data_IF_298729830248
#
_entry.id   IF_298729830248
#
_cell.length_a   1.000
_cell.length_b   1.000
_cell.length_c   1.000
_cell.angle_alpha   90.00
_cell.angle_beta   90.00
_cell.angle_gamma   90.00
#
_symmetry.space_group_name_H-M   'P 1'
#
loop_
_entity.id
_entity.type
_entity.pdbx_description
1 polymer ?
#
# COMPACT_ATOMS: atom_id res chain seq x y z
N UNK A 1 8.26 18.71 -7.41
CA UNK A 1 6.65 18.89 -6.66
C UNK A 1 5.30 18.16 -7.34
N UNK A 2 4.85 17.45 -6.93
CA UNK A 2 3.62 16.68 -7.70
C UNK A 2 2.66 18.07 -7.45
N UNK A 3 1.89 18.30 -8.78
CA UNK A 3 0.59 18.98 -8.78
C UNK A 3 -0.25 18.51 -7.60
N UNK A 4 -1.53 18.97 -6.85
CA UNK A 4 -2.51 18.72 -5.98
C UNK A 4 -2.09 18.05 -4.58
N UNK A 5 -0.38 17.77 -4.36
CA UNK A 5 -0.70 17.47 -2.79
C UNK A 5 0.09 18.62 -2.30
N UNK A 6 -0.03 19.42 -2.31
CA UNK A 6 0.28 20.69 -1.63
C UNK A 6 -0.06 20.71 -0.53
N UNK A 7 0.51 20.81 1.05
CA UNK A 7 0.71 20.88 2.37
C UNK A 7 0.20 19.50 2.98
N UNK A 8 0.01 18.32 2.10
CA UNK A 8 -0.20 17.21 2.64
C UNK A 8 1.64 16.65 2.78
N UNK A 9 1.32 15.69 3.95
CA UNK A 9 2.61 15.40 4.76
C UNK A 9 2.46 13.89 5.21
N UNK A 10 3.68 13.49 4.85
CA UNK A 10 3.58 11.79 5.23
C UNK A 10 4.61 11.66 5.87
N UNK A 11 4.10 10.62 7.31
CA UNK A 11 4.81 10.27 8.35
C UNK A 11 4.51 9.05 8.69
N UNK A 12 5.18 7.80 9.94
CA UNK A 12 5.09 6.88 9.86
C UNK A 12 3.43 6.87 11.16
N UNK A 13 2.83 5.46 10.85
CA UNK A 13 1.71 5.19 11.27
C UNK A 13 1.81 4.64 12.67
N UNK A 14 1.39 4.71 13.94
CA UNK A 14 1.44 3.74 14.92
C UNK A 14 0.11 3.16 15.74
N UNK A 15 -0.08 2.70 16.55
CA UNK A 15 -1.16 1.93 17.25
C UNK A 15 -1.98 3.20 18.11
N UNK A 16 -1.67 4.87 18.05
CA UNK A 16 -2.17 5.64 18.41
C UNK A 16 -3.10 6.14 17.02
N UNK A 17 -2.64 5.68 15.94
CA UNK A 17 -3.85 5.97 14.29
C UNK A 17 -4.85 4.87 14.31
N UNK A 18 -4.90 4.05 15.03
CA UNK A 18 -5.44 2.84 14.97
C UNK A 18 -7.19 3.16 14.26
N UNK A 19 -7.97 4.27 14.53
CA UNK A 19 -9.37 4.94 14.84
C UNK A 19 -9.50 5.60 13.41
N UNK A 20 -7.94 6.49 13.35
CA UNK A 20 -8.08 6.95 12.20
C UNK A 20 -7.78 5.89 10.68
N UNK A 21 -7.14 5.09 11.24
CA UNK A 21 -6.73 4.25 10.00
C UNK A 21 -7.95 3.27 9.81
N UNK A 22 -8.75 2.92 11.04
CA UNK A 22 -10.04 2.00 10.41
C UNK A 22 -10.77 2.72 9.70
N UNK A 23 -11.05 4.04 10.55
CA UNK A 23 -12.27 4.91 9.16
C UNK A 23 -11.98 4.80 8.23
N UNK A 24 -10.61 5.64 7.63
CA UNK A 24 -10.27 5.41 6.49
C UNK A 24 -10.11 4.54 5.24
N UNK A 25 -9.69 2.95 6.32
CA UNK A 25 -9.83 1.53 5.89
C UNK A 25 -11.55 1.16 5.29
N UNK A 26 -11.86 1.43 6.22
CA UNK A 26 -13.83 0.62 5.75
C UNK A 26 -14.01 1.34 4.88
N UNK A 27 -14.30 3.20 4.64
CA UNK A 27 -14.52 3.76 3.50
C UNK A 27 -13.74 3.43 2.33
N UNK A 28 -12.61 3.06 2.58
CA UNK A 28 -12.00 2.18 0.96
C UNK A 28 -12.72 0.89 0.64
N UNK A 29 -12.93 0.00 1.22
CA UNK A 29 -13.56 -1.45 1.19
C UNK A 29 -14.87 -1.38 0.60
N UNK A 30 -15.63 -0.26 1.62
CA UNK A 30 -17.05 -0.03 1.06
C UNK A 30 -17.13 0.65 -0.62
N UNK A 31 -16.17 1.44 -0.95
CA UNK A 31 -16.50 2.14 -2.27
C UNK A 31 -15.66 1.46 -3.32
N UNK A 32 -14.73 0.39 -2.98
CA UNK A 32 -14.01 -0.17 -4.01
C UNK A 32 -13.88 -1.28 -3.59
N UNK A 33 -14.92 -1.89 -3.66
CA UNK A 33 -14.48 -3.76 -3.00
C UNK A 33 -13.84 -4.47 -3.83
N UNK A 34 -13.46 -4.21 -5.18
CA UNK A 34 -12.99 -5.09 -5.90
C UNK A 34 -11.24 -4.43 -6.09
N UNK A 35 -10.86 -3.74 -5.68
CA UNK A 35 -9.58 -3.03 -5.13
C UNK A 35 -8.86 -3.79 -4.07
N UNK A 36 -9.94 -4.54 -3.27
CA UNK A 36 -9.10 -5.25 -2.16
C UNK A 36 -9.66 -6.61 -1.94
N UNK A 37 -8.24 -7.51 -1.51
CA UNK A 37 -8.61 -8.41 -1.17
C UNK A 37 -9.60 -8.79 0.25
N UNK A 38 -9.43 -8.59 0.99
CA UNK A 38 -10.61 -8.43 2.15
C UNK A 38 -11.98 -7.64 1.91
N UNK A 39 -13.29 -8.46 2.20
CA UNK A 39 -14.03 -7.97 1.92
C UNK A 39 -14.87 -7.01 3.33
N UNK A 40 -15.34 -6.11 2.80
CA UNK A 40 -16.24 -4.64 3.78
C UNK A 40 -16.46 -5.77 5.44
N UNK A 41 -17.46 -6.43 5.27
CA UNK A 41 -18.06 -7.09 6.19
C UNK A 41 -16.86 -7.64 6.90
N UNK A 42 -16.07 -8.40 6.66
CA UNK A 42 -14.58 -9.03 7.38
C UNK A 42 -13.94 -8.21 8.63
N UNK A 43 -13.67 -6.87 7.44
CA UNK A 43 -12.93 -5.54 7.85
C UNK A 43 -14.17 -5.04 8.86
N UNK A 44 -15.42 -5.06 8.98
CA UNK A 44 -15.99 -4.36 9.86
C UNK A 44 -15.96 -5.02 11.29
N UNK A 45 -15.71 -6.50 11.16
CA UNK A 45 -15.51 -7.41 12.18
C UNK A 45 -14.28 -6.71 13.28
N UNK A 46 -13.26 -5.76 12.95
CA UNK A 46 -12.09 -5.83 13.34
C UNK A 46 -12.19 -4.68 14.14
N UNK A 47 -11.68 -4.38 15.35
CA UNK A 47 -12.14 -3.93 16.32
C UNK A 47 -10.76 -2.71 16.29
N UNK A 48 -10.57 -1.88 16.91
CA UNK A 48 -9.62 -0.64 17.55
C UNK A 48 -8.26 -1.33 17.67
N UNK A 49 -8.42 -1.79 18.41
CA UNK A 49 -7.16 -3.34 18.99
C UNK A 49 -6.80 -3.95 18.03
N UNK A 50 -7.09 -4.54 17.37
CA UNK A 50 -7.04 -5.47 15.87
C UNK A 50 -6.15 -4.51 15.21
N UNK A 51 -6.35 -3.08 14.67
CA UNK A 51 -5.77 -2.38 13.95
C UNK A 51 -5.18 -1.71 14.43
N UNK A 52 -4.99 -0.94 16.17
CA UNK A 52 -3.49 -0.83 16.50
C UNK A 52 -2.42 -2.30 16.69
N UNK A 53 -2.35 -3.45 17.27
CA UNK A 53 -1.46 -4.41 16.85
C UNK A 53 -0.79 -4.83 15.33
N UNK A 54 -1.89 -4.34 14.77
CA UNK A 54 -1.63 -4.36 12.83
C UNK A 54 -0.22 -3.14 12.72
N UNK A 55 -0.93 -2.16 12.97
CA UNK A 55 0.47 -0.78 12.52
C UNK A 55 1.27 -0.68 13.46
N UNK A 56 1.51 -1.53 14.89
CA UNK A 56 2.54 -1.93 15.74
C UNK A 56 3.74 -3.39 15.13
N UNK A 57 3.11 -3.88 14.13
CA UNK A 57 3.59 -5.24 13.83
C UNK A 57 5.05 -4.93 13.38
N UNK A 58 6.20 -5.67 13.88
CA UNK A 58 7.34 -5.64 13.80
C UNK A 58 7.92 -6.43 12.57
N UNK A 59 8.55 -5.62 11.59
CA UNK A 59 8.75 -6.16 10.02
C UNK A 59 7.58 -5.18 9.29
N UNK A 60 6.59 -4.93 9.68
CA UNK A 60 5.40 -4.12 8.66
C UNK A 60 5.64 -2.67 9.10
N UNK A 61 6.47 -1.61 8.22
CA UNK A 61 6.48 -0.37 8.16
C UNK A 61 5.19 0.24 7.28
N UNK A 62 4.36 1.21 8.20
CA UNK A 62 3.47 1.93 7.99
C UNK A 62 3.30 3.31 8.04
N UNK A 63 2.88 4.02 6.53
CA UNK A 63 2.81 5.25 6.16
C UNK A 63 1.76 6.08 6.54
N UNK A 64 1.32 7.08 6.53
CA UNK A 64 -0.18 8.24 6.60
C UNK A 64 0.33 9.45 5.75
N UNK A 65 -0.59 9.42 5.20
CA UNK A 65 -0.46 10.61 3.95
C UNK A 65 -1.47 11.73 4.91
N UNK A 66 -1.34 12.94 5.76
CA UNK A 66 -2.24 13.82 6.35
C UNK A 66 -1.98 15.10 5.61
N UNK A 67 -4.01 15.57 5.47
CA UNK A 67 -3.92 17.04 5.23
C UNK A 67 -4.04 17.48 6.55
N UNK A 68 -3.77 18.44 7.00
CA UNK A 68 -3.66 18.78 8.55
C UNK A 68 -3.67 17.83 9.53
N UNK A 69 -4.56 17.35 10.38
CA UNK A 69 -4.59 16.22 11.29
C UNK A 69 -5.76 15.32 10.75
N UNK A 70 -6.03 15.23 9.33
CA UNK A 70 -6.83 14.52 8.81
C UNK A 70 -5.60 13.35 7.62
N UNK A 71 -6.25 12.14 8.33
CA UNK A 71 -5.31 10.68 7.83
C UNK A 71 -5.91 10.81 6.13
N UNK A 72 -5.80 11.11 5.19
CA UNK A 72 -6.42 11.16 3.78
C UNK A 72 -5.66 9.77 2.69
N UNK A 73 -4.73 9.01 3.40
CA UNK A 73 -3.60 7.59 2.51
C UNK A 73 -3.04 7.19 3.33
N UNK A 74 -2.99 6.09 3.04
CA UNK A 74 -1.98 5.00 3.31
C UNK A 74 -1.47 3.90 2.90
N UNK A 75 -0.13 3.20 3.44
CA UNK A 75 0.57 2.72 2.56
C UNK A 75 1.59 2.01 3.49
N UNK A 76 1.45 0.59 3.02
CA UNK A 76 2.40 -0.41 3.97
C UNK A 76 3.53 -0.37 3.17
N UNK A 77 4.88 -1.39 3.65
CA UNK A 77 5.95 -2.04 3.29
C UNK A 77 6.35 -3.11 4.27
N UNK A 78 6.01 -4.22 3.97
CA UNK A 78 5.74 -5.50 4.66
C UNK A 78 7.56 -6.01 4.17
N UNK A 79 8.11 -6.19 5.15
CA UNK A 79 8.90 -7.13 4.98
C UNK A 79 9.12 -8.67 5.62
N UNK A 80 10.05 -9.49 4.85
CA UNK A 80 9.82 -10.52 4.75
C UNK A 80 10.73 -11.15 6.05
N UNK A 81 10.28 -12.35 6.81
CA UNK A 81 11.13 -13.00 8.11
C UNK A 81 12.12 -13.92 7.23
N UNK A 82 13.78 -14.46 7.70
CA UNK A 82 14.56 -15.39 7.39
C UNK A 82 15.79 -14.93 6.47
N UNK A 83 16.37 -15.29 6.90
CA UNK A 83 17.95 -14.76 6.40
C UNK A 83 17.83 -15.02 4.86
N UNK A 84 17.55 -15.56 3.72
CA UNK A 84 17.00 -16.07 2.37
C UNK A 84 16.31 -15.05 1.88
N UNK A 85 15.11 -14.21 2.31
CA UNK A 85 13.76 -13.54 1.99
C UNK A 85 14.22 -12.26 2.68
N UNK A 86 15.25 -11.52 3.34
CA UNK A 86 15.38 -10.62 4.61
C UNK A 86 15.44 -9.06 3.27
N UNK A 87 15.84 -9.63 2.08
CA UNK A 87 15.98 -9.01 0.89
C UNK A 87 14.84 -8.40 -0.29
N UNK A 88 13.77 -8.78 0.01
CA UNK A 88 12.84 -8.80 0.20
C UNK A 88 11.62 -8.01 0.86
N UNK A 89 10.77 -7.28 0.07
CA UNK A 89 9.31 -6.53 1.09
C UNK A 89 8.23 -6.48 -0.04
N UNK A 90 6.75 -6.07 0.28
CA UNK A 90 5.97 -6.45 -0.70
C UNK A 90 5.08 -4.73 -0.31
N UNK A 91 4.71 -4.32 -1.09
CA UNK A 91 3.81 -3.26 -1.04
C UNK A 91 2.57 -3.39 -0.68
N UNK A 92 1.41 -2.77 0.25
CA UNK A 92 0.28 -3.66 0.54
C UNK A 92 -0.29 -2.08 0.75
N UNK A 93 -1.91 -2.31 1.37
CA UNK A 93 -2.33 -1.42 1.99
C UNK A 93 -2.38 0.16 1.39
N UNK A 94 -2.06 0.44 0.12
CA UNK A 94 -2.33 1.44 -0.75
C UNK A 94 -3.94 2.23 -0.73
N UNK A 95 -3.75 2.98 -0.04
CA UNK A 95 -5.29 3.26 0.24
C UNK A 95 -5.48 5.14 0.23
N UNK A 96 -6.22 5.73 -0.63
CA UNK A 96 -6.47 7.23 -0.77
C UNK A 96 -7.71 7.35 -1.10
N UNK A 97 -8.19 8.56 0.20
CA UNK A 97 -9.40 8.74 -0.05
C UNK A 97 -9.83 8.92 -1.30
N UNK A 98 -11.12 8.55 -1.07
CA UNK A 98 -11.88 9.11 -2.51
C UNK A 98 -11.81 10.67 -2.95
N UNK A 99 -11.96 11.57 -1.93
CA UNK A 99 -12.15 12.72 -2.25
C UNK A 99 -11.10 13.44 -2.87
N UNK A 100 -9.71 12.86 -2.19
CA UNK A 100 -8.32 13.27 -2.23
C UNK A 100 -7.71 12.27 -3.47
N UNK A 101 -8.35 11.80 -4.35
CA UNK A 101 -7.98 10.16 -5.63
C UNK A 101 -7.77 11.37 -6.65
N UNK A 102 -6.70 11.45 -7.64
CA UNK A 102 -6.22 12.31 -8.75
C UNK A 102 -5.58 13.49 -8.16
N UNK A 103 -4.86 14.07 -6.87
CA UNK A 103 -4.66 14.87 -6.34
C UNK A 103 -2.95 14.48 -5.68
N UNK A 104 -2.27 13.22 -6.34
CA UNK A 104 -1.12 13.01 -6.32
C UNK A 104 -0.82 12.21 -5.08
N UNK A 105 -1.41 12.26 -4.00
CA UNK A 105 -1.32 11.22 -2.72
C UNK A 105 -0.97 10.03 -3.02
N UNK A 106 -1.13 9.28 -3.84
CA UNK A 106 -0.84 7.74 -4.28
C UNK A 106 0.67 8.09 -4.68
N UNK A 107 0.80 8.75 -5.39
CA UNK A 107 2.11 9.14 -6.02
C UNK A 107 3.56 9.56 -4.66
N UNK A 108 2.82 10.38 -3.87
CA UNK A 108 3.65 10.60 -2.63
C UNK A 108 3.97 9.50 -1.78
N UNK A 109 2.98 8.74 -1.55
CA UNK A 109 2.85 7.42 -0.14
C UNK A 109 3.86 6.33 -1.33
N UNK A 110 3.37 6.00 -2.41
CA UNK A 110 4.33 4.94 -3.54
C UNK A 110 5.86 5.58 -2.92
N UNK A 111 6.78 7.13 -3.49
CA UNK A 111 7.47 7.46 -3.45
C UNK A 111 8.33 7.67 -2.47
N UNK A 112 7.34 7.64 -1.52
CA UNK A 112 8.15 7.82 0.44
C UNK A 112 8.27 6.38 0.64
N UNK A 113 7.70 5.40 0.09
CA UNK A 113 7.98 4.18 0.54
C UNK A 113 9.27 3.47 -0.13
N UNK A 114 9.34 3.95 -1.13
CA UNK A 114 10.26 3.51 -2.24
C UNK A 114 11.73 4.22 -1.43
N UNK A 115 11.63 5.51 -1.57
CA UNK A 115 12.65 5.86 -0.47
C UNK A 115 13.02 5.56 0.55
N UNK A 116 12.34 5.41 1.36
CA UNK A 116 12.49 4.61 2.98
C UNK A 116 12.65 3.19 2.61
N UNK A 117 12.31 2.26 1.65
CA UNK A 117 13.03 1.00 1.30
C UNK A 117 14.53 1.05 1.11
N UNK A 118 14.83 1.72 0.26
CA UNK A 118 16.22 2.48 0.01
C UNK A 118 17.08 2.64 1.04
N UNK A 119 16.65 3.21 1.87
CA UNK A 119 17.18 3.69 3.11
C UNK A 119 17.45 2.48 3.94
N UNK A 120 16.50 1.49 4.30
CA UNK A 120 16.91 0.40 4.75
C UNK A 120 18.34 -0.39 4.50
N UNK A 121 18.74 -0.23 2.70
CA UNK A 121 19.87 -0.86 2.63
C UNK A 121 19.59 -2.74 2.47
N UNK A 122 19.01 -3.32 2.76
CA UNK A 122 18.36 -4.46 2.69
C UNK A 122 17.68 -4.81 1.91
N UNK A 123 17.06 -4.18 1.72
CA UNK A 123 15.95 -4.82 0.61
C UNK A 123 16.17 -4.25 -0.71
N UNK A 124 16.23 -5.35 -1.77
CA UNK A 124 16.64 -5.41 -3.00
C UNK A 124 15.32 -5.72 -4.15
N UNK A 125 14.14 -5.39 -3.54
CA UNK A 125 13.05 -5.46 -4.40
C UNK A 125 11.91 -5.56 -3.67
N UNK A 126 10.92 -4.69 -4.35
CA UNK A 126 9.66 -4.63 -4.09
C UNK A 126 8.37 -5.27 -4.84
N UNK A 127 7.52 -6.23 -4.10
CA UNK A 127 5.98 -6.48 -4.80
C UNK A 127 5.11 -6.22 -4.64
N UNK A 128 4.03 -6.78 -5.42
CA UNK A 128 2.73 -6.22 -5.21
C UNK A 128 1.61 -6.87 -5.73
N UNK A 129 0.87 -7.20 -5.48
CA UNK A 129 -0.35 -7.86 -6.53
C UNK A 129 -1.82 -6.33 -6.38
N UNK A 130 -2.29 -6.28 -7.28
CA UNK A 130 -3.46 -5.68 -7.44
C UNK A 130 -4.33 -6.52 -8.48
N UNK A 131 -5.67 -6.13 -8.48
CA UNK A 131 -6.68 -6.79 -9.02
C UNK A 131 -6.73 -6.26 -11.05
N UNK A 132 -6.40 -7.21 -11.48
CA UNK A 132 -6.43 -7.30 -13.13
C UNK A 132 -7.45 -6.20 -13.79
N UNK A 133 -7.07 -5.85 -14.36
CA UNK A 133 -8.03 -4.11 -15.27
C UNK A 133 -8.24 -3.01 -14.11
N UNK A 134 -7.58 -2.75 -13.39
CA UNK A 134 -6.83 -1.70 -12.51
C UNK A 134 -6.38 -0.93 -13.57
N UNK A 135 -6.48 -0.51 -14.48
CA UNK A 135 -5.95 0.64 -15.03
C UNK A 135 -5.05 1.39 -15.11
N UNK A 136 -5.78 2.51 -13.22
CA UNK A 136 -5.58 3.11 -12.47
C UNK A 136 -4.15 3.11 -11.80
N UNK A 137 -4.52 2.22 -11.19
CA UNK A 137 -3.25 1.37 -10.73
C UNK A 137 -2.08 1.08 -10.91
N UNK A 138 -2.42 0.08 -12.28
CA UNK A 138 -1.53 0.02 -13.49
C UNK A 138 -0.25 0.78 -13.50
N UNK A 139 -1.24 2.19 -14.24
CA UNK A 139 -0.25 3.05 -14.56
C UNK A 139 0.52 4.16 -13.34
N UNK A 140 -0.12 3.92 -12.65
CA UNK A 140 0.53 4.70 -11.40
C UNK A 140 1.83 3.96 -10.75
N UNK A 141 1.82 2.06 -11.12
CA UNK A 141 2.88 1.44 -9.97
C UNK A 141 4.07 1.12 -11.40
N UNK A 142 3.74 1.27 -12.34
CA UNK A 142 4.43 1.31 -13.88
C UNK A 142 5.24 2.69 -14.13
N UNK A 143 4.71 3.88 -13.71
CA UNK A 143 5.63 5.35 -13.50
C UNK A 143 6.40 5.12 -12.13
N UNK A 144 6.51 4.32 -11.54
CA UNK A 144 7.63 4.24 -10.18
C UNK A 144 8.49 2.91 -10.82
N UNK A 145 8.65 2.09 -12.12
CA UNK A 145 9.35 1.57 -12.26
C UNK A 145 8.35 -0.20 -12.17
N UNK A 146 7.62 -0.92 -11.53
CA UNK A 146 6.87 -1.58 -10.98
C UNK A 146 6.66 -2.15 -12.56
N UNK A 147 7.16 -3.72 -12.65
CA UNK A 147 7.38 -4.60 -13.74
C UNK A 147 6.26 -5.48 -13.55
N UNK A 148 5.51 -6.31 -14.53
CA UNK A 148 4.34 -7.52 -14.51
C UNK A 148 5.30 -8.97 -14.81
N UNK A 149 5.24 -9.26 -13.53
CA UNK A 149 5.61 -10.86 -13.74
C UNK A 149 5.25 -11.92 -13.90
N UNK A 150 3.93 -12.07 -13.69
CA UNK A 150 2.90 -12.93 -12.95
C UNK A 150 1.24 -12.91 -13.11
N UNK A 151 0.87 -13.60 -13.22
CA UNK A 151 -1.00 -13.38 -13.67
C UNK A 151 -1.35 -14.46 -12.58
N UNK A 152 -1.90 -14.18 -11.78
CA UNK A 152 -2.73 -14.89 -11.20
C UNK A 152 -4.32 -15.42 -11.52
N UNK A 153 -4.98 -16.16 -12.18
CA UNK A 153 -6.33 -16.27 -12.41
C UNK A 153 -6.91 -16.55 -11.59
N UNK A 154 -8.51 -16.02 -11.14
CA UNK A 154 -9.76 -16.52 -10.31
C UNK A 154 -9.30 -16.10 -9.05
N UNK A 155 -8.09 -15.08 -8.78
CA UNK A 155 -7.94 -15.32 -7.09
C UNK A 155 -8.40 -14.40 -6.18
N UNK A 156 -9.49 -13.43 -7.00
CA UNK A 156 -10.70 -13.21 -6.28
C UNK A 156 -12.15 -13.42 -7.16
N UNK A 157 -12.85 -13.86 -5.51
CA UNK A 157 -14.23 -13.85 -5.76
C UNK A 157 -14.99 -12.75 -5.27
N UNK A 158 -16.01 -12.24 -6.18
CA UNK A 158 -16.98 -11.02 -5.93
C UNK A 158 -17.93 -10.87 -6.60
N UNK A 159 -19.19 -11.10 -5.90
CA UNK A 159 -20.81 -10.94 -6.63
C UNK A 159 -20.89 -12.67 -7.61
N UNK A 160 -20.30 -13.83 -7.31
CA UNK A 160 -20.00 -14.90 -7.93
C UNK A 160 -19.33 -14.91 -9.49
N UNK A 161 -18.32 -13.20 -9.57
CA UNK A 161 -17.43 -13.69 -10.33
C UNK A 161 -16.27 -14.07 -10.23
N UNK A 162 -15.46 -14.21 -11.23
CA UNK A 162 -13.77 -14.55 -10.48
C UNK A 162 -12.87 -13.46 -11.03
N UNK A 163 -12.17 -12.89 -10.60
CA UNK A 163 -11.11 -11.73 -10.93
C UNK A 163 -9.82 -12.05 -10.93
N UNK A 164 -8.43 -12.17 -11.92
CA UNK A 164 -7.18 -12.54 -11.31
C UNK A 164 -6.37 -11.05 -10.84
N UNK A 165 -5.17 -11.75 -10.65
CA UNK A 165 -4.51 -10.35 -10.06
C UNK A 165 -3.19 -10.25 -10.62
N UNK A 166 -2.57 -9.05 -10.69
CA UNK A 166 -1.52 -8.87 -11.43
C UNK A 166 -0.19 -9.02 -10.25
N UNK A 167 0.82 -9.41 -10.55
CA UNK A 167 2.04 -9.76 -9.73
C UNK A 167 2.84 -8.30 -10.46
N UNK A 168 3.12 -7.81 -9.65
CA UNK A 168 4.30 -6.81 -9.85
C UNK A 168 5.45 -6.60 -9.18
N UNK A 169 6.83 -6.17 -9.50
CA UNK A 169 8.32 -6.25 -9.09
C UNK A 169 8.72 -4.76 -9.56
N UNK A 170 9.22 -3.95 -8.39
CA UNK A 170 10.51 -3.34 -8.43
C UNK A 170 12.04 -3.65 -7.95
N UNK A 171 12.72 -3.24 -8.63
CA UNK A 171 14.27 -4.03 -7.95
C UNK A 171 14.92 -2.45 -7.85
N UNK A 172 14.96 -2.51 -6.58
CA UNK A 172 15.83 -1.36 -6.20
C UNK A 172 17.40 -1.69 -6.89
N UNK A 173 17.81 -0.83 -7.33
CA UNK A 173 19.64 -0.81 -7.76
C UNK A 173 19.96 -0.17 -6.18
N UNK A 174 21.21 -1.01 -6.09
CA UNK A 174 22.11 -0.15 -4.78
C UNK A 174 22.94 -0.10 -5.44
N UNK A 175 23.08 0.86 -6.63
CA UNK A 175 24.50 1.43 -6.96
C UNK A 175 25.37 1.56 -6.00
N UNK A 176 26.32 0.19 -5.96
CA UNK A 176 27.45 0.46 -4.83
C UNK A 176 28.45 1.64 -4.77
N UNK A 177 28.18 2.36 -3.74
CA UNK A 177 29.24 2.96 -3.75
C UNK A 177 30.31 2.41 -3.20
N UNK A 178 31.34 2.68 -3.92
CA UNK A 178 32.33 1.90 -3.97
C UNK A 178 33.74 3.07 -3.23
#
# INVERSE_FOLDING_TARGET
MTPGAEGIVVRPLGASDATRYRVLRLASLRNFQLMHGPAYEDALRQDEAWHAARLAKAGDYWFGAFDGDELVGTIALRTQEGSRLRHSASLNSLIVDSSRQSRGVGRLLIAHLVDFARSLGTIRQITLALTDGNARAERLYEAFGFKLFGLEPDALLHEGRYYGKQHRQLILDHSNNE
#
